data_IF_757062260816
#
_entry.id   IF_757062260816
#
_cell.length_a   1.000
_cell.length_b   1.000
_cell.length_c   1.000
_cell.angle_alpha   90.00
_cell.angle_beta   90.00
_cell.angle_gamma   90.00
#
_symmetry.space_group_name_H-M   'P 1'
#
loop_
_entity.id
_entity.type
_entity.pdbx_description
1 polymer ?
#
# COMPACT_ATOMS: atom_id res chain seq x y z
N UNK A 1 22.37 15.40 89.70
CA UNK A 1 22.29 15.41 88.21
C UNK A 1 22.04 13.54 87.87
N UNK A 2 21.82 12.20 88.20
CA UNK A 2 21.74 11.33 87.85
C UNK A 2 19.83 11.37 87.03
N UNK A 3 19.14 12.16 87.80
CA UNK A 3 17.95 12.06 87.44
C UNK A 3 17.58 13.02 85.82
N UNK A 4 17.99 14.03 85.94
CA UNK A 4 18.24 14.69 84.77
C UNK A 4 18.90 13.85 83.27
N UNK A 5 20.08 12.95 83.51
CA UNK A 5 20.31 12.34 82.29
C UNK A 5 19.73 11.05 82.11
N UNK A 6 19.03 10.49 82.95
CA UNK A 6 17.81 9.13 82.48
C UNK A 6 16.75 9.80 81.43
N UNK A 7 15.97 11.08 82.11
CA UNK A 7 14.89 11.72 81.25
C UNK A 7 15.40 12.09 79.62
N UNK A 8 17.00 12.57 79.57
CA UNK A 8 17.78 12.71 78.46
C UNK A 8 17.41 11.57 77.51
N UNK A 9 18.20 10.69 78.43
CA UNK A 9 18.14 8.89 77.73
C UNK A 9 16.96 8.45 76.76
N UNK A 10 16.10 8.41 78.04
CA UNK A 10 14.74 7.99 77.45
C UNK A 10 13.92 8.61 76.46
N UNK A 11 13.84 10.11 76.44
CA UNK A 11 14.00 10.95 75.20
C UNK A 11 14.51 11.25 74.36
N UNK A 12 15.68 10.91 74.03
CA UNK A 12 16.57 10.53 72.67
C UNK A 12 15.92 9.45 72.04
N UNK A 13 15.93 8.43 72.93
CA UNK A 13 15.26 6.79 72.57
C UNK A 13 13.93 7.28 72.46
N UNK A 14 13.42 7.46 72.91
CA UNK A 14 11.67 7.28 72.57
C UNK A 14 11.80 8.18 70.70
N UNK A 15 12.66 9.16 70.69
CA UNK A 15 12.50 9.92 69.27
C UNK A 15 13.33 9.17 68.43
N UNK A 16 14.10 8.57 68.40
CA UNK A 16 14.91 7.38 67.91
C UNK A 16 14.21 6.75 67.70
N UNK A 17 13.43 5.92 68.16
CA UNK A 17 12.40 5.07 67.70
C UNK A 17 11.35 5.21 66.74
N UNK A 18 11.16 6.33 67.10
CA UNK A 18 9.90 7.22 66.28
C UNK A 18 10.31 7.53 64.81
N UNK A 19 11.38 7.90 64.58
CA UNK A 19 12.23 8.19 63.69
C UNK A 19 12.22 7.01 62.93
N UNK A 20 12.94 5.92 63.79
CA UNK A 20 13.02 4.92 62.88
C UNK A 20 11.58 3.89 62.38
N UNK A 21 10.70 4.11 63.05
CA UNK A 21 8.90 3.41 62.94
C UNK A 21 8.87 4.77 61.36
N UNK A 22 8.78 5.88 61.43
CA UNK A 22 8.29 6.85 60.79
C UNK A 22 9.31 6.57 59.10
N UNK A 23 10.44 6.18 59.40
CA UNK A 23 11.10 5.94 58.51
C UNK A 23 10.56 4.46 57.05
N UNK A 24 10.34 3.74 58.27
CA UNK A 24 10.08 2.24 57.84
C UNK A 24 8.65 2.46 57.32
N UNK A 25 8.22 2.86 57.80
CA UNK A 25 6.61 3.15 57.06
C UNK A 25 6.94 4.06 56.06
N UNK A 26 7.71 5.07 55.97
CA UNK A 26 7.64 5.67 54.79
C UNK A 26 8.63 4.77 53.10
N UNK A 27 8.87 4.53 54.13
CA UNK A 27 9.87 3.27 52.82
C UNK A 27 8.99 2.16 52.56
N UNK A 28 8.28 1.48 53.48
CA UNK A 28 7.62 0.38 52.70
C UNK A 28 6.42 1.21 52.24
N UNK A 29 5.45 2.12 52.41
CA UNK A 29 4.97 3.12 51.81
C UNK A 29 5.39 3.12 50.07
N UNK A 30 6.33 3.87 50.38
CA UNK A 30 7.16 4.51 49.18
C UNK A 30 7.34 2.89 48.11
N UNK A 31 7.96 1.60 48.76
CA UNK A 31 7.93 0.32 47.45
C UNK A 31 6.56 0.20 47.46
N UNK A 32 5.88 -0.05 48.50
CA UNK A 32 4.18 -0.12 47.61
C UNK A 32 3.97 0.67 46.48
N UNK A 33 4.04 2.07 47.10
CA UNK A 33 4.00 2.86 45.53
C UNK A 33 4.49 2.51 44.15
N UNK A 34 5.72 1.98 44.42
CA UNK A 34 6.90 1.79 42.86
C UNK A 34 6.09 0.68 42.80
N UNK A 35 5.95 -0.83 43.66
CA UNK A 35 5.21 -1.68 42.86
C UNK A 35 3.88 -1.87 42.29
N UNK A 36 2.88 -1.01 43.31
CA UNK A 36 1.72 -0.71 42.46
C UNK A 36 1.86 0.20 40.94
N UNK A 37 2.75 1.14 40.82
CA UNK A 37 3.14 1.61 39.43
C UNK A 37 3.82 0.74 38.00
N UNK A 38 4.43 0.00 38.80
CA UNK A 38 5.44 -1.24 38.00
C UNK A 38 3.59 -2.10 37.92
N UNK A 39 3.24 -2.50 38.19
CA UNK A 39 1.86 -3.83 38.12
C UNK A 39 1.19 -2.73 37.36
N UNK A 40 0.59 -1.77 37.28
CA UNK A 40 -0.37 -0.92 36.07
C UNK A 40 0.53 -0.59 34.97
N UNK A 41 1.85 0.23 35.09
CA UNK A 41 2.39 0.30 33.39
C UNK A 41 2.50 -1.34 32.89
N UNK A 42 2.79 -2.33 33.18
CA UNK A 42 2.68 -3.72 32.94
C UNK A 42 1.65 -4.08 32.43
N UNK A 43 0.49 -4.06 33.15
CA UNK A 43 -0.37 -4.51 32.71
C UNK A 43 -1.35 -3.56 31.39
N UNK A 44 -0.95 -2.11 31.13
CA UNK A 44 -1.08 -1.11 30.39
C UNK A 44 -0.30 -1.79 29.09
N UNK A 45 0.59 -2.01 29.21
CA UNK A 45 1.83 -2.23 27.82
C UNK A 45 0.60 -3.50 27.44
N UNK A 46 0.95 -4.13 28.41
CA UNK A 46 0.11 -5.84 27.74
C UNK A 46 -1.32 -5.76 27.08
N UNK A 47 -2.16 -4.57 27.37
CA UNK A 47 -3.17 -4.42 27.33
C UNK A 47 -3.30 -3.87 25.68
N UNK A 48 -2.16 -2.76 25.52
CA UNK A 48 -2.01 -2.44 24.72
C UNK A 48 -1.05 -2.57 23.03
N UNK A 49 -0.28 -3.86 23.43
CA UNK A 49 0.07 -4.81 22.70
C UNK A 49 -1.16 -5.71 22.10
N UNK A 50 -1.60 -6.21 23.16
CA UNK A 50 -2.94 -6.86 22.97
C UNK A 50 -3.83 -6.23 21.51
N UNK A 51 -4.00 -5.36 21.98
CA UNK A 51 -4.78 -4.26 20.45
C UNK A 51 -4.26 -4.66 19.29
N UNK A 52 -2.65 -4.16 19.21
CA UNK A 52 -1.93 -4.44 18.45
C UNK A 52 -2.19 -5.86 17.66
N UNK A 53 -1.63 -6.25 18.39
CA UNK A 53 -1.30 -7.93 18.33
C UNK A 53 -2.72 -8.53 17.42
N UNK A 54 -4.23 -7.96 17.57
CA UNK A 54 -5.13 -8.43 17.64
C UNK A 54 -5.75 -7.44 15.91
N UNK A 55 -5.52 -6.58 16.16
CA UNK A 55 -5.54 -6.01 14.52
C UNK A 55 -5.18 -6.57 13.23
N UNK A 56 -3.70 -7.10 13.60
CA UNK A 56 -2.69 -7.75 12.82
C UNK A 56 -3.31 -8.89 12.63
N UNK A 57 -3.90 -10.02 13.35
CA UNK A 57 -4.42 -10.91 13.32
C UNK A 57 -5.51 -10.96 12.60
N UNK A 58 -6.63 -9.85 12.73
CA UNK A 58 -7.94 -9.27 12.16
C UNK A 58 -7.53 -9.34 11.13
N UNK A 59 -6.33 -8.01 9.97
CA UNK A 59 -5.74 -7.99 9.50
C UNK A 59 -5.71 -8.93 8.39
N UNK A 60 -4.95 -10.31 9.16
CA UNK A 60 -4.76 -11.40 7.94
C UNK A 60 -5.85 -12.45 8.35
N UNK A 61 -6.61 -12.34 8.92
CA UNK A 61 -7.74 -12.94 9.11
C UNK A 61 -9.29 -12.72 9.42
N UNK A 62 -9.80 -11.52 8.45
CA UNK A 62 -11.07 -11.03 8.58
C UNK A 62 -12.56 -11.80 9.69
N UNK A 63 -12.70 -13.43 9.41
CA UNK A 63 -13.64 -14.04 10.40
C UNK A 63 -13.58 -14.11 11.76
N UNK A 64 -11.96 -13.04 12.32
CA UNK A 64 -11.86 -12.58 13.59
C UNK A 64 -13.02 -11.64 14.03
N UNK A 65 -13.58 -10.94 12.90
CA UNK A 65 -14.67 -9.82 13.62
C UNK A 65 -15.54 -9.85 14.74
N UNK A 66 -16.20 -9.74 15.40
CA UNK A 66 -17.37 -9.87 16.39
C UNK A 66 -16.56 -11.64 17.53
N UNK A 67 -15.75 -11.82 17.41
CA UNK A 67 -14.86 -13.27 17.96
C UNK A 67 -14.58 -12.39 19.63
N UNK A 68 -13.94 -12.57 20.60
CA UNK A 68 -13.73 -12.74 21.75
C UNK A 68 -12.38 -14.03 22.28
N UNK A 69 -11.50 -13.55 22.10
CA UNK A 69 -9.90 -14.31 22.36
C UNK A 69 -10.05 -15.00 23.42
N UNK A 70 -9.48 -16.73 23.72
CA UNK A 70 -9.29 -17.08 24.96
C UNK A 70 -8.45 -15.93 25.76
N UNK A 71 -8.08 -16.15 27.07
CA UNK A 71 -6.76 -15.90 28.00
C UNK A 71 -5.63 -16.16 27.00
N UNK A 72 -4.81 -15.32 26.87
CA UNK A 72 -3.67 -15.01 25.94
C UNK A 72 -2.38 -14.63 26.93
N UNK A 73 -1.07 -15.39 26.95
CA UNK A 73 0.22 -14.99 27.62
C UNK A 73 0.89 -13.83 27.51
N UNK A 74 1.65 -13.14 27.24
CA UNK A 74 1.92 -11.96 27.20
C UNK A 74 2.62 -11.17 28.39
N UNK A 75 4.14 -10.84 27.99
CA UNK A 75 5.12 -10.54 29.72
C UNK A 75 4.75 -10.81 30.88
N UNK A 76 4.28 -12.42 31.19
CA UNK A 76 4.30 -12.64 31.99
C UNK A 76 2.92 -12.23 32.90
N UNK A 77 2.33 -11.38 32.21
CA UNK A 77 0.73 -11.29 32.16
C UNK A 77 0.01 -11.88 31.90
N UNK A 78 -1.32 -11.85 31.46
CA UNK A 78 -2.51 -12.39 30.63
C UNK A 78 -3.43 -11.35 29.65
N UNK A 79 -3.91 -11.65 28.91
CA UNK A 79 -5.12 -10.40 27.87
C UNK A 79 -6.03 -11.24 27.53
N UNK A 80 -7.11 -10.72 27.19
CA UNK A 80 -8.01 -11.29 26.34
C UNK A 80 -8.40 -9.83 25.29
N UNK A 81 -8.71 -10.14 23.78
CA UNK A 81 -9.22 -9.13 23.23
C UNK A 81 -10.56 -9.50 22.74
N UNK A 82 -11.22 -8.49 22.39
CA UNK A 82 -12.57 -8.63 22.20
C UNK A 82 -12.37 -7.96 20.49
N UNK A 83 -13.18 -8.30 19.56
CA UNK A 83 -13.39 -7.49 18.30
C UNK A 83 -14.48 -7.14 18.01
N UNK A 84 -15.18 -5.70 17.58
CA UNK A 84 -16.73 -5.77 17.44
C UNK A 84 -16.57 -4.26 16.69
N UNK A 85 -17.39 -5.15 15.41
CA UNK A 85 -18.10 -4.00 14.32
C UNK A 85 -18.04 -4.58 13.31
N UNK A 86 -17.55 -3.93 12.10
CA UNK A 86 -18.38 -4.27 10.62
C UNK A 86 -17.16 -3.52 9.72
N UNK A 87 -16.22 -4.37 9.54
CA UNK A 87 -15.87 -3.63 8.26
C UNK A 87 -15.70 -2.32 7.26
N UNK A 88 -14.73 -1.97 7.29
CA UNK A 88 -14.20 -1.50 7.61
C UNK A 88 -13.40 -0.68 8.98
N UNK A 89 -14.85 -0.09 9.61
CA UNK A 89 -15.01 -0.25 10.86
C UNK A 89 -14.53 -1.20 12.20
N UNK A 90 -13.30 -1.00 13.08
CA UNK A 90 -13.36 -1.97 14.07
C UNK A 90 -13.53 -1.53 15.16
N UNK A 91 -13.65 -2.02 16.54
CA UNK A 91 -13.69 -1.72 18.14
C UNK A 91 -12.58 -2.67 18.45
N UNK A 92 -11.11 -2.71 19.15
CA UNK A 92 -10.80 -3.67 19.89
C UNK A 92 -10.35 -3.37 21.04
N UNK A 93 -11.11 -4.18 22.09
CA UNK A 93 -11.12 -4.24 23.49
C UNK A 93 -9.90 -4.84 23.89
N UNK A 94 -8.90 -4.48 24.33
CA UNK A 94 -7.98 -5.16 25.01
C UNK A 94 -8.00 -5.19 26.86
N UNK A 95 -8.67 -6.12 27.45
CA UNK A 95 -8.46 -6.38 29.14
C UNK A 95 -7.20 -6.95 29.40
N UNK A 96 -6.57 -6.77 29.95
CA UNK A 96 -5.20 -7.69 30.44
C UNK A 96 -5.29 -7.71 32.11
N UNK A 97 -4.28 -8.89 32.28
CA UNK A 97 -4.19 -8.47 34.12
C UNK A 97 -2.81 -8.88 34.22
N UNK A 98 -1.75 -8.55 35.07
CA UNK A 98 -0.49 -8.78 35.65
C UNK A 98 -0.59 -8.65 36.82
N UNK A 99 -0.20 -9.58 37.66
CA UNK A 99 -0.30 -9.62 39.42
C UNK A 99 -1.53 -9.26 39.77
N UNK A 100 -3.22 -9.39 39.14
CA UNK A 100 -4.04 -9.02 40.13
C UNK A 100 -4.66 -7.44 39.63
N UNK A 101 -3.69 -6.92 38.97
CA UNK A 101 -3.88 -5.21 38.51
C UNK A 101 -4.30 -5.81 37.03
N UNK A 102 -5.85 -5.36 36.90
CA UNK A 102 -6.53 -5.04 35.38
C UNK A 102 -6.44 -3.90 34.63
N UNK A 103 -5.64 -3.69 33.45
CA UNK A 103 -6.44 -2.73 32.65
C UNK A 103 -6.93 -2.98 31.41
N UNK A 104 -7.23 -2.13 30.96
CA UNK A 104 -8.38 -1.83 29.45
C UNK A 104 -7.73 -1.11 28.71
N UNK A 105 -7.10 -1.54 27.74
CA UNK A 105 -7.17 -0.55 26.24
C UNK A 105 -8.20 -0.72 25.29
N UNK A 106 -8.83 0.30 24.35
CA UNK A 106 -9.63 -0.11 23.99
C UNK A 106 -9.48 1.03 22.47
N UNK A 107 -9.38 0.74 21.06
CA UNK A 107 -9.01 1.48 20.18
C UNK A 107 -10.08 1.45 18.82
N UNK A 108 -10.92 2.63 18.41
CA UNK A 108 -11.29 2.25 17.49
C UNK A 108 -10.59 2.66 16.00
N UNK A 109 -10.81 1.74 14.95
CA UNK A 109 -9.69 1.29 14.02
C UNK A 109 -9.95 1.29 12.69
N UNK A 110 -9.68 2.08 11.45
CA UNK A 110 -10.66 1.68 10.61
C UNK A 110 -9.59 1.03 9.62
N UNK A 111 -9.68 -0.33 8.58
CA UNK A 111 -9.14 -1.07 7.54
C UNK A 111 -9.05 0.13 6.52
N UNK A 112 -7.81 0.61 5.99
CA UNK A 112 -7.83 2.08 5.11
C UNK A 112 -7.32 0.66 4.03
N UNK A 113 -8.54 1.46 2.51
CA UNK A 113 -8.47 0.46 1.55
C UNK A 113 -6.94 1.30 1.03
N UNK A 114 -5.95 0.17 -0.04
CA UNK A 114 -5.33 0.94 -1.03
C UNK A 114 -5.59 2.20 -1.56
N UNK A 115 -4.87 2.92 -1.83
CA UNK A 115 -5.59 4.09 -3.11
C UNK A 115 -4.99 3.51 -4.17
N UNK A 116 -5.93 3.18 -5.15
CA UNK A 116 -5.56 3.11 -6.06
C UNK A 116 -5.77 4.19 -6.99
N UNK A 117 -4.65 4.07 -8.07
CA UNK A 117 -3.98 5.48 -9.29
C UNK A 117 -5.28 5.70 -10.22
N UNK A 118 -5.53 6.52 -10.18
CA UNK A 118 -6.61 7.42 -11.34
C UNK A 118 -6.25 6.59 -12.86
N UNK A 119 -6.47 5.95 -13.50
CA UNK A 119 -6.07 5.06 -15.36
C UNK A 119 -7.22 6.44 -15.81
N UNK A 120 -6.55 7.35 -16.75
CA UNK A 120 -7.54 8.42 -17.41
C UNK A 120 -7.51 7.73 -19.01
N UNK A 121 -6.59 6.93 -19.39
CA UNK A 121 -6.39 6.36 -20.51
C UNK A 121 -6.42 4.66 -20.36
N UNK A 122 -6.03 4.46 -21.84
CA UNK A 122 -5.41 3.04 -21.96
C UNK A 122 -3.91 2.68 -21.71
N UNK A 123 -2.79 4.10 -22.50
CA UNK A 123 -1.71 4.15 -21.97
C UNK A 123 -1.68 6.13 -21.71
N UNK A 124 -1.78 5.80 -20.07
CA UNK A 124 -1.11 7.61 -19.83
C UNK A 124 0.47 7.60 -19.63
N UNK A 125 0.90 9.15 -20.43
CA UNK A 125 2.13 9.33 -20.20
C UNK A 125 2.69 10.29 -19.73
N UNK A 126 3.09 10.87 -18.47
CA UNK A 126 3.52 12.00 -17.95
C UNK A 126 4.82 11.76 -17.90
N UNK A 127 5.53 12.80 -18.36
CA UNK A 127 6.71 13.79 -18.90
C UNK A 127 6.80 15.12 -18.86
N UNK A 128 7.94 15.46 -18.89
CA UNK A 128 8.62 16.91 -19.37
C UNK A 128 9.13 17.13 -20.12
N UNK A 129 9.12 16.23 -21.42
CA UNK A 129 9.68 16.41 -22.57
C UNK A 129 9.61 14.77 -23.46
N UNK A 130 9.38 14.57 -24.78
CA UNK A 130 10.11 13.53 -25.00
C UNK A 130 11.31 13.29 -25.80
N UNK A 131 11.98 12.40 -25.76
CA UNK A 131 13.16 11.96 -26.35
C UNK A 131 13.07 11.24 -27.93
N UNK A 132 12.08 10.37 -27.86
CA UNK A 132 11.82 9.74 -29.15
C UNK A 132 10.61 9.44 -28.98
N UNK A 133 9.35 9.46 -30.07
CA UNK A 133 8.32 9.14 -30.14
C UNK A 133 8.22 8.30 -30.86
N UNK A 134 9.06 7.68 -31.64
CA UNK A 134 9.02 6.42 -32.85
C UNK A 134 8.33 5.42 -32.16
N UNK A 135 7.02 4.90 -32.12
CA UNK A 135 5.80 4.16 -31.82
C UNK A 135 6.44 2.94 -33.60
N UNK A 136 7.71 2.21 -33.64
CA UNK A 136 7.98 1.98 -34.80
C UNK A 136 7.05 0.04 -35.10
N UNK A 137 6.46 -0.02 -33.85
CA UNK A 137 5.97 -1.67 -33.31
C UNK A 137 4.28 -1.42 -34.00
N UNK A 138 3.54 -3.15 -33.55
CA UNK A 138 2.56 -3.40 -34.07
C UNK A 138 1.53 -2.99 -32.38
N UNK A 139 2.02 -2.11 -32.10
CA UNK A 139 0.88 -1.82 -30.52
C UNK A 139 -0.27 -1.21 -31.02
N UNK A 140 -0.91 -1.47 -30.27
CA UNK A 140 -2.53 -1.38 -30.38
C UNK A 140 -2.95 -0.95 -29.08
N UNK A 141 -3.46 0.45 -28.40
CA UNK A 141 -4.06 1.13 -27.70
C UNK A 141 -5.50 1.44 -27.80
N UNK A 142 -5.88 0.74 -26.83
CA UNK A 142 -7.86 0.93 -26.74
C UNK A 142 -8.27 2.03 -25.92
N UNK A 143 -8.47 2.61 -25.69
CA UNK A 143 -9.49 3.23 -24.66
C UNK A 143 -10.56 2.94 -24.82
N UNK A 144 -11.21 2.26 -25.38
CA UNK A 144 -12.79 1.79 -24.94
C UNK A 144 -12.58 0.71 -24.22
N UNK A 145 -14.05 0.51 -23.14
CA UNK A 145 -14.45 -0.12 -21.80
C UNK A 145 -14.26 -1.79 -22.69
N UNK A 146 -12.94 -2.86 -21.68
CA UNK A 146 -13.42 -4.06 -22.13
C UNK A 146 -13.50 -4.91 -21.19
N UNK A 147 -14.03 -5.93 -21.59
CA UNK A 147 -14.24 -6.68 -20.10
C UNK A 147 -13.10 -7.79 -19.87
N UNK A 148 -13.19 -8.95 -19.02
CA UNK A 148 -11.71 -8.98 -17.93
C UNK A 148 -11.22 -10.36 -19.12
N UNK A 149 -11.71 -10.27 -20.39
CA UNK A 149 -10.97 -11.02 -21.46
C UNK A 149 -10.54 -10.16 -22.60
N UNK A 150 -10.46 -8.85 -22.67
CA UNK A 150 -10.43 -8.04 -23.56
C UNK A 150 -11.15 -8.30 -24.76
N UNK A 151 -12.07 -8.53 -24.59
CA UNK A 151 -13.44 -8.08 -25.83
C UNK A 151 -14.15 -6.76 -25.07
N UNK A 152 -14.61 -6.13 -26.51
CA UNK A 152 -14.90 -4.32 -26.02
C UNK A 152 -16.63 -4.84 -25.67
N UNK A 153 -16.98 -3.91 -24.73
CA UNK A 153 -18.52 -4.31 -24.18
C UNK A 153 -18.77 -3.35 -24.77
N UNK A 154 -20.14 -3.93 -25.35
CA UNK A 154 -21.23 -2.93 -25.64
C UNK A 154 -21.09 -1.87 -26.83
N UNK A 155 -20.96 -1.07 -26.59
CA UNK A 155 -20.72 0.18 -27.60
C UNK A 155 -18.95 0.83 -27.16
N UNK A 156 -18.51 0.21 -25.88
CA UNK A 156 -17.15 0.55 -25.41
C UNK A 156 -17.18 1.25 -24.84
N UNK A 157 -18.35 2.34 -23.63
CA UNK A 157 -18.38 2.74 -23.04
C UNK A 157 -18.63 2.19 -21.82
N UNK A 158 -18.10 3.22 -20.42
CA UNK A 158 -17.12 4.21 -20.11
C UNK A 158 -15.76 4.22 -20.82
N UNK A 159 -16.11 4.69 -21.90
CA UNK A 159 -14.47 5.04 -22.42
C UNK A 159 -13.39 6.41 -22.15
N UNK A 160 -12.39 6.14 -22.06
CA UNK A 160 -11.28 7.00 -22.16
C UNK A 160 -10.68 6.86 -23.54
N UNK A 161 -10.16 8.34 -23.54
CA UNK A 161 -8.66 8.12 -24.81
C UNK A 161 -7.86 7.14 -24.21
N UNK A 162 -7.05 6.33 -25.89
CA UNK A 162 -6.10 5.68 -26.24
C UNK A 162 -5.40 5.73 -25.23
N UNK A 163 -4.39 6.89 -26.03
CA UNK A 163 -3.41 7.70 -25.15
C UNK A 163 -3.77 8.94 -24.77
N UNK A 164 -2.97 9.10 -23.08
CA UNK A 164 -3.28 10.18 -22.64
C UNK A 164 -2.29 11.09 -21.82
N UNK A 165 -1.49 12.32 -22.44
CA UNK A 165 -0.59 13.57 -22.20
C UNK A 165 -1.17 14.26 -21.64
N UNK A 166 0.17 14.69 -21.03
CA UNK A 166 -0.03 16.42 -19.91
C UNK A 166 0.10 17.90 -20.80
N UNK A 167 0.93 17.63 -21.59
CA UNK A 167 0.69 18.70 -22.70
C UNK A 167 0.37 18.69 -24.12
N UNK A 168 0.32 19.67 -25.08
CA UNK A 168 -0.29 19.51 -26.31
C UNK A 168 0.96 19.81 -27.05
N UNK A 169 2.08 19.88 -26.65
CA UNK A 169 3.58 19.31 -27.33
C UNK A 169 3.94 17.96 -27.51
N UNK A 170 3.70 17.56 -26.10
CA UNK A 170 3.64 15.98 -25.79
C UNK A 170 2.77 15.56 -26.80
N UNK A 171 1.29 15.63 -26.90
CA UNK A 171 0.18 15.52 -27.92
C UNK A 171 0.69 14.97 -29.20
N UNK A 172 1.53 16.07 -29.73
CA UNK A 172 1.55 16.68 -31.29
C UNK A 172 3.43 15.73 -31.09
N UNK A 173 3.82 15.32 -30.34
CA UNK A 173 4.91 14.51 -30.24
C UNK A 173 4.86 13.03 -30.44
N UNK A 174 3.83 12.62 -29.82
CA UNK A 174 2.57 11.32 -29.87
C UNK A 174 2.41 11.21 -31.29
N UNK A 175 1.83 12.00 -31.91
CA UNK A 175 0.65 11.66 -33.45
C UNK A 175 1.75 11.44 -34.33
N UNK A 176 3.03 12.55 -34.28
CA UNK A 176 3.60 12.52 -35.29
C UNK A 176 4.53 11.48 -34.92
N UNK A 177 4.92 10.83 -34.44
CA UNK A 177 5.45 9.65 -33.59
C UNK A 177 4.96 8.17 -34.23
N UNK A 178 3.56 8.19 -34.34
CA UNK A 178 2.70 7.01 -34.28
C UNK A 178 3.17 6.37 -36.16
N UNK A 179 3.41 5.39 -36.06
CA UNK A 179 3.77 4.31 -37.36
C UNK A 179 2.21 4.05 -38.16
N UNK A 180 0.92 3.62 -37.12
CA UNK A 180 -0.02 3.27 -37.49
C UNK A 180 -1.26 4.22 -36.38
N UNK A 181 -1.80 5.44 -36.59
CA UNK A 181 -2.39 5.56 -35.97
C UNK A 181 -3.91 5.18 -35.56
N UNK A 182 -4.30 5.05 -36.80
CA UNK A 182 -5.50 3.48 -36.62
C UNK A 182 -5.41 2.60 -35.87
N UNK A 183 -4.19 2.47 -35.28
CA UNK A 183 -4.50 1.46 -33.58
C UNK A 183 -4.46 2.01 -32.38
N UNK A 184 -4.40 3.49 -32.18
CA UNK A 184 -4.87 3.82 -31.29
C UNK A 184 -6.14 4.62 -30.98
N UNK A 185 -6.90 3.54 -30.94
CA UNK A 185 -8.54 3.65 -30.60
C UNK A 185 -8.64 4.24 -29.17
N UNK A 186 -10.31 5.02 -29.15
CA UNK A 186 -10.39 5.48 -27.86
C UNK A 186 -11.46 6.70 -28.18
N UNK A 187 -11.66 7.19 -26.72
CA UNK A 187 -12.56 8.55 -26.50
C UNK A 187 -11.88 9.58 -27.39
N UNK A 188 -12.27 10.73 -28.13
CA UNK A 188 -11.87 11.72 -29.04
C UNK A 188 -13.04 12.40 -28.25
N UNK A 189 -12.16 13.73 -26.92
CA UNK A 189 -12.64 14.68 -26.75
C UNK A 189 -13.85 15.29 -27.19
N UNK A 190 -13.03 15.90 -27.85
CA UNK A 190 -13.69 16.99 -28.95
C UNK A 190 -14.98 16.46 -30.20
N UNK A 191 -14.77 15.39 -29.94
CA UNK A 191 -16.17 14.93 -30.59
C UNK A 191 -17.38 14.03 -29.38
N UNK A 192 -16.45 13.46 -28.25
CA UNK A 192 -17.10 12.70 -28.05
C UNK A 192 -17.56 11.16 -28.04
N UNK A 193 -17.12 11.04 -29.08
CA UNK A 193 -17.35 9.62 -29.54
C UNK A 193 -16.24 8.80 -29.67
N UNK A 194 -15.89 7.59 -29.71
CA UNK A 194 -14.60 6.38 -29.87
C UNK A 194 -14.27 6.59 -31.68
N UNK A 195 -13.06 6.69 -31.33
CA UNK A 195 -12.52 6.93 -33.31
C UNK A 195 -10.82 6.54 -32.26
N UNK A 196 -9.98 7.26 -33.73
CA UNK A 196 -8.56 7.16 -34.36
C UNK A 196 -8.11 8.73 -34.83
N UNK A 197 -6.62 8.96 -34.60
CA UNK A 197 -5.83 8.45 -33.51
C UNK A 197 -6.54 9.21 -32.26
N UNK A 198 -6.88 8.47 -30.94
CA UNK A 198 -7.40 8.76 -29.51
C UNK A 198 -5.88 9.34 -28.88
N UNK A 199 -5.30 10.65 -29.43
CA UNK A 199 -4.67 10.96 -28.11
C UNK A 199 -4.73 12.24 -27.73
N UNK A 200 -5.10 12.37 -26.38
CA UNK A 200 -5.79 13.43 -26.03
C UNK A 200 -4.95 13.81 -24.51
N UNK A 201 -5.42 15.42 -24.31
CA UNK A 201 -4.76 15.61 -23.06
C UNK A 201 -5.30 15.57 -21.83
N UNK A 202 -4.84 15.16 -20.84
CA UNK A 202 -5.35 14.61 -19.41
C UNK A 202 -4.58 14.91 -18.64
N UNK A 203 -4.39 16.09 -17.79
CA UNK A 203 -3.51 16.47 -16.86
C UNK A 203 -3.96 16.29 -15.86
N UNK A 204 -3.27 15.45 -14.96
CA UNK A 204 -4.10 14.73 -13.55
C UNK A 204 -3.45 15.30 -12.05
N UNK A 205 -2.41 16.45 -12.66
CA UNK A 205 -1.63 17.24 -11.70
C UNK A 205 -0.74 16.84 -10.44
N UNK A 206 -0.75 15.37 -10.68
CA UNK A 206 -0.57 14.17 -9.36
C UNK A 206 0.89 14.18 -9.46
N UNK A 207 1.94 14.01 -8.14
CA UNK A 207 2.58 13.63 -8.11
C UNK A 207 3.47 12.12 -7.86
N UNK A 208 3.53 11.80 -9.17
CA UNK A 208 3.73 10.42 -9.20
C UNK A 208 4.90 9.74 -8.61
N UNK A 209 5.84 10.95 -8.16
CA UNK A 209 6.64 10.04 -7.24
C UNK A 209 6.50 9.79 -5.67
N UNK A 210 5.36 10.70 -4.96
CA UNK A 210 4.48 10.46 -4.15
C UNK A 210 3.46 8.68 -4.26
N UNK A 211 2.63 8.69 -5.47
CA UNK A 211 2.10 7.64 -5.69
C UNK A 211 2.83 6.82 -5.69
N UNK A 212 4.26 6.44 -6.59
CA UNK A 212 5.11 5.21 -6.54
C UNK A 212 5.30 5.07 -4.47
N UNK A 213 5.78 5.73 -4.46
CA UNK A 213 6.22 5.72 -2.90
C UNK A 213 5.19 4.50 -1.98
N UNK A 214 4.32 5.60 -2.06
CA UNK A 214 2.90 5.06 -1.53
C UNK A 214 2.70 3.54 -1.61
N UNK A 215 2.66 3.01 -2.57
CA UNK A 215 2.29 1.89 -3.82
C UNK A 215 3.72 0.94 -3.43
N UNK A 216 5.01 1.20 -3.28
CA UNK A 216 5.80 0.55 -3.23
C UNK A 216 6.36 0.23 -2.02
N UNK A 217 5.68 1.03 -0.86
CA UNK A 217 5.82 0.61 0.92
C UNK A 217 4.58 -0.28 1.10
N UNK A 218 3.80 0.08 0.11
CA UNK A 218 2.12 -1.62 0.32
C UNK A 218 2.46 -2.38 -0.91
N UNK A 219 3.35 -2.78 -1.55
CA UNK A 219 3.91 -4.00 -1.83
C UNK A 219 4.09 -5.20 -1.67
N UNK A 220 3.35 -6.26 -2.13
CA UNK A 220 2.98 -7.31 -1.35
C UNK A 220 4.60 -8.32 -1.35
N UNK A 221 5.38 -7.86 -2.66
CA UNK A 221 6.57 -8.80 -3.07
C UNK A 221 7.37 -7.47 -3.60
N UNK A 222 8.52 -7.74 -3.60
CA UNK A 222 9.35 -6.96 -4.43
C UNK A 222 10.39 -8.09 -5.21
N UNK A 223 10.96 -7.68 -6.21
CA UNK A 223 12.05 -7.89 -6.91
C UNK A 223 13.19 -7.01 -7.43
N UNK A 224 13.97 -7.78 -8.00
CA UNK A 224 15.35 -6.90 -8.16
C UNK A 224 15.68 -6.99 -9.52
N UNK A 225 15.98 -5.91 -10.21
CA UNK A 225 16.30 -6.44 -11.72
C UNK A 225 14.90 -7.08 -12.03
N UNK A 226 15.13 -8.03 -12.68
CA UNK A 226 14.16 -8.54 -13.62
C UNK A 226 12.95 -9.53 -12.75
N UNK A 227 11.83 -9.97 -13.43
CA UNK A 227 10.62 -11.18 -13.01
C UNK A 227 11.21 -12.43 -13.08
N UNK A 228 11.32 -12.71 -11.19
CA UNK A 228 11.89 -14.71 -12.12
C UNK A 228 10.89 -15.09 -13.13
N UNK A 229 11.59 -16.41 -13.62
CA UNK A 229 10.55 -16.60 -14.53
C UNK A 229 9.59 -17.95 -13.55
N UNK A 230 8.20 -17.93 -13.63
CA UNK A 230 7.02 -18.59 -13.47
C UNK A 230 7.05 -17.49 -11.72
N UNK A 231 7.31 -16.57 -11.90
CA UNK A 231 6.44 -15.72 -10.32
C UNK A 231 5.67 -15.49 -10.55
N UNK A 232 4.46 -15.73 -9.44
CA UNK A 232 3.21 -15.36 -9.36
C UNK A 232 2.65 -14.17 -9.61
N UNK A 233 2.36 -13.25 -10.48
CA UNK A 233 1.69 -11.89 -10.06
C UNK A 233 0.34 -11.47 -9.89
N UNK A 234 0.00 -12.37 -8.87
CA UNK A 234 -1.58 -12.45 -8.62
C UNK A 234 -2.73 -13.06 -9.74
N UNK A 235 -3.53 -12.92 -9.27
CA UNK A 235 -4.81 -13.42 -9.81
C UNK A 235 -6.20 -12.58 -9.74
N UNK A 236 -7.28 -12.39 -11.20
CA UNK A 236 -8.33 -11.30 -10.38
C UNK A 236 -8.87 -11.81 -9.21
N UNK A 237 -9.00 -13.14 -8.54
CA UNK A 237 -9.35 -13.13 -7.03
C UNK A 237 -8.37 -12.80 -5.86
N UNK A 238 -6.91 -12.96 -6.24
CA UNK A 238 -5.96 -12.63 -5.43
C UNK A 238 -5.42 -11.98 -5.87
N UNK A 239 -5.24 -10.75 -5.93
CA UNK A 239 -4.40 -9.66 -6.76
C UNK A 239 -3.42 -8.94 -6.03
N UNK A 240 -1.93 -8.85 -6.34
CA UNK A 240 -1.07 -8.64 -5.77
C UNK A 240 -0.51 -7.12 -6.08
N UNK A 241 0.11 -6.53 -5.25
CA UNK A 241 1.04 -5.80 -5.64
C UNK A 241 2.62 -6.10 -5.66
N UNK A 242 3.06 -5.88 -6.77
CA UNK A 242 3.93 -6.30 -7.26
C UNK A 242 5.00 -4.97 -7.18
N UNK A 243 6.43 -4.61 -6.83
CA UNK A 243 7.46 -4.07 -6.46
C UNK A 243 8.16 -4.97 -7.76
N UNK A 244 8.96 -3.94 -8.63
CA UNK A 244 10.05 -3.99 -9.45
C UNK A 244 11.40 -3.21 -9.37
N UNK A 245 12.27 -3.10 -9.01
CA UNK A 245 13.25 -2.10 -8.61
C UNK A 245 14.82 -2.77 -9.65
N UNK A 246 14.99 -1.62 -10.35
CA UNK A 246 16.43 -1.47 -10.99
C UNK A 246 17.23 -1.59 -9.77
N UNK A 247 18.36 -2.41 -9.76
CA UNK A 247 19.91 -2.00 -8.80
C UNK A 247 20.12 -0.39 -9.40
N UNK A 248 21.07 0.27 -8.25
CA UNK A 248 21.86 1.21 -8.96
C UNK A 248 22.87 1.21 -10.13
N UNK A 249 23.56 0.13 -9.99
CA UNK A 249 24.10 -0.45 -11.29
C UNK A 249 23.55 -0.76 -12.29
N UNK A 250 22.58 -1.00 -12.38
CA UNK A 250 21.62 -1.80 -13.50
C UNK A 250 21.22 -1.03 -14.59
N UNK A 251 22.25 -1.10 -15.67
CA UNK A 251 21.95 -0.07 -16.63
C UNK A 251 21.37 -0.55 -18.10
N UNK A 252 20.54 -1.68 -17.29
CA UNK A 252 19.71 -2.39 -18.36
C UNK A 252 18.40 -1.83 -18.55
N UNK A 253 17.29 -2.66 -18.91
CA UNK A 253 15.85 -2.23 -18.85
C UNK A 253 15.51 -4.18 -18.10
N UNK A 254 14.76 -3.54 -17.36
CA UNK A 254 14.23 -4.99 -16.42
C UNK A 254 12.90 -5.46 -17.54
N UNK A 255 13.37 -6.95 -17.43
CA UNK A 255 12.82 -7.90 -18.43
C UNK A 255 11.86 -8.42 -17.64
N UNK A 256 10.18 -8.22 -18.24
CA UNK A 256 9.49 -8.84 -17.44
C UNK A 256 8.91 -10.15 -19.00
N UNK A 257 9.42 -11.20 -18.93
CA UNK A 257 8.86 -12.49 -19.76
C UNK A 257 8.44 -13.46 -19.21
N UNK A 258 7.11 -13.81 -20.06
CA UNK A 258 5.81 -14.93 -20.24
C UNK A 258 5.61 -14.95 -18.34
N UNK A 259 5.20 -14.33 -18.28
CA UNK A 259 4.29 -14.21 -16.79
C UNK A 259 2.72 -13.94 -17.22
N UNK A 260 2.37 -14.07 -15.97
CA UNK A 260 0.57 -13.68 -16.25
C UNK A 260 0.67 -13.08 -15.11
N UNK A 261 -0.43 -12.54 -14.40
CA UNK A 261 -0.75 -11.58 -13.77
C UNK A 261 -2.22 -10.65 -13.24
N UNK A 262 -2.25 -10.43 -12.12
CA UNK A 262 -3.22 -9.24 -11.68
C UNK A 262 -2.86 -8.75 -10.52
N UNK A 263 -3.29 -7.24 -10.50
CA UNK A 263 -2.90 -6.57 -9.40
C UNK A 263 -2.45 -4.85 -9.94
N UNK A 264 -1.89 -4.90 -8.91
CA UNK A 264 -0.80 -3.45 -9.63
C UNK A 264 0.48 -4.01 -9.68
N UNK A 265 1.29 -3.48 -10.79
CA UNK A 265 2.94 -3.84 -11.20
C UNK A 265 3.28 -2.36 -10.95
N UNK A 266 3.90 -2.27 -10.32
CA UNK A 266 5.16 -0.75 -9.90
C UNK A 266 6.36 -1.56 -10.46
N UNK A 267 6.65 -0.38 -11.50
CA UNK A 267 8.34 -0.86 -12.36
C UNK A 267 9.33 0.33 -11.85
N UNK A 268 10.17 -0.06 -11.06
CA UNK A 268 11.38 1.45 -11.00
C UNK A 268 12.28 1.26 -11.65
N UNK A 269 12.23 1.45 -13.03
CA UNK A 269 13.49 1.44 -13.75
C UNK A 269 13.00 1.40 -15.22
N UNK A 270 13.91 1.68 -16.02
CA UNK A 270 13.73 0.98 -17.61
C UNK A 270 13.05 -0.54 -18.05
N UNK A 271 12.09 -0.38 -18.61
CA UNK A 271 11.00 -1.44 -18.81
C UNK A 271 11.47 -2.36 -20.28
N UNK A 272 11.11 -3.48 -20.45
CA UNK A 272 11.05 -4.27 -21.55
C UNK A 272 9.82 -5.17 -21.23
N UNK A 273 9.02 -5.25 -22.00
CA UNK A 273 8.00 -6.58 -22.09
C UNK A 273 8.53 -7.32 -23.26
N UNK A 274 8.49 -8.61 -22.80
CA UNK A 274 9.20 -9.86 -23.65
C UNK A 274 8.38 -10.98 -23.86
N UNK A 275 8.26 -11.64 -25.07
CA UNK A 275 7.77 -12.91 -25.02
C UNK A 275 6.22 -12.51 -25.13
N UNK A 276 5.52 -13.26 -24.18
CA UNK A 276 3.95 -13.50 -23.99
C UNK A 276 3.63 -13.01 -22.60
N UNK A 277 3.74 -11.39 -22.21
CA UNK A 277 3.39 -11.02 -20.58
C UNK A 277 2.24 -10.80 -20.87
N UNK A 278 0.89 -10.99 -20.30
CA UNK A 278 -0.77 -10.62 -19.75
C UNK A 278 -0.99 -10.12 -18.74
N UNK A 279 -1.02 -9.30 -18.53
CA UNK A 279 -1.39 -8.61 -17.28
C UNK A 279 -3.00 -7.91 -17.11
N UNK A 280 -3.54 -8.20 -15.78
CA UNK A 280 -4.95 -7.76 -15.33
C UNK A 280 -4.88 -6.40 -14.28
N UNK A 281 -5.34 -5.53 -14.80
CA UNK A 281 -4.95 -4.39 -13.89
C UNK A 281 -4.34 -3.04 -14.42
N UNK A 282 -3.45 -2.86 -13.33
CA UNK A 282 -2.88 -1.19 -13.39
C UNK A 282 -0.85 -1.60 -13.51
N UNK A 283 -0.75 -1.25 -14.56
CA UNK A 283 1.38 -1.08 -14.34
C UNK A 283 1.51 0.52 -14.44
N UNK A 284 2.12 0.38 -13.63
CA UNK A 284 3.00 1.96 -13.31
C UNK A 284 4.38 1.85 -13.76
N UNK A 285 4.90 2.11 -14.42
CA UNK A 285 6.52 2.58 -15.03
C UNK A 285 6.52 3.56 -14.56
N UNK A 286 7.53 3.81 -13.43
CA UNK A 286 8.38 5.52 -12.80
C UNK A 286 9.52 4.95 -12.88
N UNK A 287 10.04 6.38 -13.27
CA UNK A 287 11.86 6.26 -12.80
C UNK A 287 11.65 8.25 -13.27
N UNK A 288 12.57 8.31 -11.84
CA UNK A 288 12.74 9.73 -11.57
C UNK A 288 13.65 10.54 -12.52
N UNK A 289 14.45 10.02 -14.01
CA UNK A 289 14.62 10.42 -14.71
C UNK A 289 14.36 10.02 -16.14
N UNK A 290 15.09 9.66 -17.13
CA UNK A 290 14.80 9.29 -18.54
C UNK A 290 13.94 7.90 -18.55
N UNK A 291 12.74 7.41 -18.43
CA UNK A 291 12.27 6.28 -19.07
C UNK A 291 12.14 5.60 -20.08
N UNK A 292 12.71 4.58 -20.28
CA UNK A 292 12.61 3.76 -21.30
C UNK A 292 11.38 2.76 -21.14
N UNK A 293 10.49 2.56 -22.07
CA UNK A 293 9.88 1.63 -22.07
C UNK A 293 9.70 0.70 -23.25
N UNK A 294 10.40 -0.38 -23.29
CA UNK A 294 10.33 -1.44 -24.86
C UNK A 294 8.94 -2.43 -25.03
N UNK A 295 8.56 -2.69 -25.64
CA UNK A 295 7.87 -4.30 -25.96
C UNK A 295 8.60 -4.58 -27.17
N UNK A 296 8.45 -5.90 -27.13
CA UNK A 296 8.90 -7.00 -27.41
C UNK A 296 8.20 -8.28 -27.50
N UNK A 297 8.20 -9.18 -29.15
CA UNK A 297 6.89 -10.63 -28.76
C UNK A 297 5.62 -9.85 -28.34
N UNK A 298 4.57 -10.63 -28.19
CA UNK A 298 3.05 -10.65 -27.97
C UNK A 298 2.49 -10.22 -26.83
N UNK A 299 2.41 -8.87 -26.36
CA UNK A 299 2.02 -8.72 -24.78
C UNK A 299 0.71 -8.30 -24.72
N UNK A 300 0.29 -8.81 -23.76
CA UNK A 300 -1.33 -8.23 -23.51
C UNK A 300 -1.43 -7.27 -22.23
N UNK A 301 -1.81 -5.83 -22.04
CA UNK A 301 -2.69 -5.73 -20.67
C UNK A 301 -3.84 -5.20 -20.86
N UNK A 302 -4.72 -5.84 -19.81
CA UNK A 302 -6.17 -5.52 -19.99
C UNK A 302 -6.63 -4.93 -18.42
N UNK A 303 -6.80 -3.28 -19.04
CA UNK A 303 -6.63 -2.34 -17.23
C UNK A 303 -6.03 -1.41 -18.15
N UNK A 304 -4.39 -0.35 -17.26
CA UNK A 304 -4.01 0.53 -18.10
C UNK A 304 -2.68 0.65 -17.55
N UNK A 305 -1.78 1.12 -18.48
CA UNK A 305 -0.60 1.76 -18.16
C UNK A 305 -0.24 3.10 -17.71
N UNK A 306 0.48 3.34 -16.93
CA UNK A 306 1.31 4.73 -16.39
C UNK A 306 2.71 4.74 -16.81
N UNK A 307 3.06 5.56 -17.57
CA UNK A 307 4.57 5.55 -18.00
C UNK A 307 4.64 7.10 -17.20
N UNK A 308 5.66 7.10 -16.37
CA UNK A 308 6.15 8.28 -15.41
C UNK A 308 7.30 8.81 -15.57
N UNK A 309 8.14 9.79 -16.38
CA UNK A 309 9.01 9.77 -15.94
C UNK A 309 9.88 11.44 -16.39
N UNK A 310 10.65 11.54 -16.41
CA UNK A 310 11.14 13.66 -16.65
C UNK A 310 11.47 13.56 -18.17
N UNK A 311 11.51 12.56 -18.94
CA UNK A 311 11.89 12.12 -20.47
C UNK A 311 11.50 10.93 -20.28
N UNK A 312 10.37 10.23 -21.40
CA UNK A 312 9.74 8.93 -21.42
C UNK A 312 10.43 8.72 -23.40
N UNK A 313 10.26 7.52 -23.26
CA UNK A 313 11.36 6.92 -25.07
C UNK A 313 10.52 5.66 -24.90
N UNK A 314 9.80 5.54 -25.97
CA UNK A 314 8.22 4.59 -25.94
C UNK A 314 9.10 3.70 -27.43
N UNK A 315 9.09 2.56 -27.38
CA UNK A 315 9.72 1.96 -28.23
C UNK A 315 8.98 0.40 -28.61
N UNK A 316 8.51 0.38 -29.49
CA UNK A 316 7.89 -1.07 -29.78
C UNK A 316 8.11 -1.58 -30.72
N UNK A 317 8.70 -2.84 -30.89
CA UNK A 317 9.36 -3.82 -32.16
C UNK A 317 8.09 -4.73 -32.65
N UNK A 318 7.39 -5.15 -31.00
CA UNK A 318 6.44 -6.58 -31.06
C UNK A 318 4.76 -5.99 -31.10
N UNK A 319 4.04 -6.80 -31.06
CA UNK A 319 2.91 -6.77 -30.95
C UNK A 319 2.60 -6.64 -29.25
N UNK A 320 2.02 -4.84 -28.82
CA UNK A 320 1.87 -4.46 -27.25
C UNK A 320 0.17 -4.23 -27.79
N UNK A 321 -0.46 -5.13 -27.09
CA UNK A 321 -2.27 -4.53 -26.98
C UNK A 321 -2.62 -4.26 -25.37
N UNK A 322 -2.64 -2.67 -25.19
CA UNK A 322 -3.25 -2.24 -24.20
C UNK A 322 -4.40 -2.13 -24.41
N UNK A 323 -5.48 -2.97 -23.65
CA UNK A 323 -7.08 -2.56 -23.88
C UNK A 323 -7.39 -1.98 -22.30
N UNK A 324 -8.39 -0.96 -22.17
CA UNK A 324 -8.71 -0.28 -21.28
C UNK A 324 -9.57 -1.28 -20.68
N UNK A 325 -9.92 -1.19 -19.57
CA UNK A 325 -10.97 -2.06 -18.96
C UNK A 325 -11.46 -2.13 -17.50
N UNK A 326 -12.75 -1.13 -17.33
CA UNK A 326 -13.14 -0.51 -15.83
C UNK A 326 -13.06 -1.74 -15.00
N UNK A 327 -13.56 -3.06 -16.05
CA UNK A 327 -13.85 -4.27 -14.63
C UNK A 327 -12.81 -4.67 -14.47
N UNK A 328 -11.91 -4.82 -15.31
CA UNK A 328 -10.29 -5.49 -14.76
C UNK A 328 -10.09 -4.49 -13.61
N UNK A 329 -10.42 -3.33 -13.76
CA UNK A 329 -9.97 -2.36 -12.22
C UNK A 329 -10.13 -2.07 -11.52
N UNK A 330 -12.01 -1.96 -11.76
CA UNK A 330 -12.36 -2.06 -10.25
C UNK A 330 -12.45 -3.46 -9.48
N UNK A 331 -12.38 -4.60 -10.29
CA UNK A 331 -12.16 -5.79 -9.88
C UNK A 331 -11.00 -6.59 -9.04
N UNK A 332 -9.72 -5.87 -9.69
CA UNK A 332 -8.71 -5.58 -8.63
C UNK A 332 -8.49 -4.57 -7.75
N UNK A 333 -8.89 -4.03 -7.65
CA UNK A 333 -9.06 -2.69 -6.75
C UNK A 333 -10.27 -3.26 -5.28
N UNK A 334 -10.97 -3.59 -5.52
CA UNK A 334 -11.98 -4.77 -4.89
C UNK A 334 -11.43 -5.81 -4.11
N UNK A 335 -10.70 -6.47 -5.17
CA UNK A 335 -9.77 -7.56 -4.36
C UNK A 335 -8.68 -7.21 -3.74
N UNK A 336 -8.07 -6.47 -3.84
CA UNK A 336 -6.65 -5.78 -3.57
C UNK A 336 -6.64 -5.57 -2.02
N UNK A 337 -5.63 -6.27 -1.21
CA UNK A 337 -5.66 -5.99 -0.02
C UNK A 337 -5.78 -5.18 0.70
N UNK A 338 -6.22 -4.47 1.80
CA UNK A 338 -6.01 -3.44 2.52
C UNK A 338 -4.50 -2.86 2.68
N UNK A 339 -4.00 -1.23 3.11
CA UNK A 339 -3.09 -1.00 4.14
C UNK A 339 -2.55 -1.39 4.83
N UNK A 340 -3.89 -1.53 6.36
CA UNK A 340 -3.62 -1.99 7.31
C UNK A 340 -4.80 -1.50 7.97
N UNK A 341 -4.71 -1.50 9.30
CA UNK A 341 -5.36 -0.54 10.18
C UNK A 341 -5.09 0.60 10.98
N UNK A 342 -5.35 1.67 10.66
CA UNK A 342 -5.55 2.79 11.10
C UNK A 342 -5.82 3.37 12.22
N UNK A 343 -5.17 3.41 13.66
CA UNK A 343 -5.92 3.72 14.77
C UNK A 343 -6.75 5.13 14.55
N UNK A 344 -8.02 5.38 15.00
CA UNK A 344 -8.58 6.90 14.82
C UNK A 344 -8.90 6.96 16.00
N UNK A 345 -8.89 6.44 17.07
CA UNK A 345 -9.44 6.68 18.82
C UNK A 345 -8.56 5.34 19.59
N UNK A 346 -8.05 5.92 20.76
CA UNK A 346 -7.73 5.36 21.52
C UNK A 346 -7.94 5.83 23.15
N UNK A 347 -8.25 4.89 23.76
CA UNK A 347 -9.12 5.25 25.46
C UNK A 347 -8.38 3.78 26.01
N UNK A 348 -8.06 4.36 27.65
CA UNK A 348 -7.83 3.60 28.61
C UNK A 348 -8.27 3.89 29.89
#
# INVERSE_FOLDING_TARGET
>A
MGKSSLIIVLGLGGILSFFTLRLNSNSNENSRTTINMFEQTQARLIANSGVEIYLEKLYKNPSLINTKSGEENLFNGTYTVKLEGTLPNVRVTSVANFEGVKHTSVADAYLEPISFPDVPAGLYITTTAFTNTKLTGDMEVNGSNHDLNGTVLGSGEPAVPGISVDSDADRTAILNGLSKPEKVIGLIQSTGNIGHPSVEITNLGMDWGKIYQYLANAADQTFINDIPNGADLGSLSTPVITLVNAEASYNKSITINKTSGAGILIINGDVKFAGNFKYQGIILCYKNTDLSFESTGTNQVIGGIIAAGKLVDIKTSGTMNIKYSLDAIETVKANLKSNGYKILSWYE
#
